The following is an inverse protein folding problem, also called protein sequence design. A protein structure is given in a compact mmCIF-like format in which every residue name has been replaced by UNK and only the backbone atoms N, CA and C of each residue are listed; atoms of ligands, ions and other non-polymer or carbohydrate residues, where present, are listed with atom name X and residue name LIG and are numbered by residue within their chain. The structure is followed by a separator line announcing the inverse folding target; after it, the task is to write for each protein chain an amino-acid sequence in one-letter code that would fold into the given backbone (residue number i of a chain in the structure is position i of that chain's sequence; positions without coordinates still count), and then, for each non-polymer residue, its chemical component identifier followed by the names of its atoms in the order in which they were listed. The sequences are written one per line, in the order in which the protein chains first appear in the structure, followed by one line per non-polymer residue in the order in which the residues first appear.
data_IF_468508579583
#
_entry.id   IF_468508579583
#
_cell.length_a   1.000
_cell.length_b   1.000
_cell.length_c   1.000
_cell.angle_alpha   90.00
_cell.angle_beta   90.00
_cell.angle_gamma   90.00
#
_symmetry.space_group_name_H-M   'P 1'
#
loop_
_entity.id
_entity.type
_entity.pdbx_description
1 polymer ?
#
# COMPACT_ATOMS: atom_id res chain seq x y z
N UNK A 1 12.24 -44.71 12.60
CA UNK A 1 11.66 -43.14 12.69
C UNK A 1 12.25 -42.10 12.20
N UNK A 2 11.59 -41.84 11.35
CA UNK A 2 12.19 -40.28 11.11
C UNK A 2 11.32 -39.25 11.50
N UNK A 3 11.77 -37.84 12.11
CA UNK A 3 10.71 -36.78 13.26
C UNK A 3 10.29 -36.24 11.67
N UNK A 4 8.98 -36.16 11.76
CA UNK A 4 7.76 -35.29 11.25
C UNK A 4 7.83 -34.21 11.78
N UNK A 5 7.69 -32.99 11.20
CA UNK A 5 7.50 -31.93 11.65
C UNK A 5 8.68 -30.82 11.61
N UNK A 6 9.61 -30.41 10.82
CA UNK A 6 10.20 -29.43 10.53
C UNK A 6 9.86 -28.62 9.55
N UNK A 7 8.32 -27.94 9.29
CA UNK A 7 7.92 -27.49 8.11
C UNK A 7 8.49 -25.76 8.03
N UNK A 8 9.34 -25.38 7.54
CA UNK A 8 9.57 -24.16 7.71
C UNK A 8 8.43 -23.23 7.80
N UNK A 9 8.22 -22.91 9.44
CA UNK A 9 6.99 -21.74 9.00
C UNK A 9 7.67 -20.20 8.35
N UNK A 10 7.21 -20.41 6.96
CA UNK A 10 7.70 -19.51 6.15
C UNK A 10 6.55 -18.18 6.83
N UNK A 11 7.49 -18.06 7.84
CA UNK A 11 6.69 -16.65 8.51
C UNK A 11 6.64 -15.67 7.77
N UNK A 12 5.77 -15.31 7.21
CA UNK A 12 5.56 -14.26 5.94
C UNK A 12 6.20 -13.03 6.39
N UNK A 13 7.31 -12.68 5.88
CA UNK A 13 7.82 -11.27 6.38
C UNK A 13 6.94 -10.55 5.83
N UNK A 14 6.26 -9.67 6.46
CA UNK A 14 5.40 -8.42 5.94
C UNK A 14 6.67 -7.27 5.92
N UNK A 15 6.64 -7.39 4.37
CA UNK A 15 8.01 -6.10 4.35
C UNK A 15 7.11 -5.15 4.08
N UNK A 16 6.51 -4.32 4.99
CA UNK A 16 5.72 -2.50 5.02
C UNK A 16 7.04 -2.22 4.00
N UNK A 17 6.32 -1.85 2.81
CA UNK A 17 7.04 -1.15 1.50
C UNK A 17 7.12 0.61 2.01
N UNK A 18 6.28 0.51 3.67
CA UNK A 18 6.33 2.18 3.70
C UNK A 18 4.90 2.85 3.60
N UNK A 19 4.12 1.99 2.64
CA UNK A 19 2.92 2.23 2.17
C UNK A 19 1.56 2.01 3.33
N UNK A 20 2.04 1.55 4.27
CA UNK A 20 0.78 1.72 5.17
C UNK A 20 0.11 0.72 5.21
N UNK A 21 -0.65 -0.07 6.39
CA UNK A 21 -2.06 -0.84 5.94
C UNK A 21 -2.89 -0.44 5.77
N UNK A 22 -4.34 -0.94 4.66
CA UNK A 22 -5.52 -0.42 4.34
C UNK A 22 -6.78 -1.25 5.13
N UNK A 23 -7.18 -0.69 5.71
CA UNK A 23 -8.15 -1.63 6.60
C UNK A 23 -9.81 -1.24 6.13
N UNK A 24 -9.82 0.06 5.41
CA UNK A 24 -11.04 -0.27 4.46
C UNK A 24 -10.88 -0.41 3.24
N UNK A 25 -11.98 -1.39 2.35
CA UNK A 25 -11.77 -1.80 1.14
C UNK A 25 -11.99 -0.22 -0.02
N UNK A 26 -12.50 0.59 0.38
CA UNK A 26 -13.30 2.04 -0.33
C UNK A 26 -12.00 2.74 -1.00
N UNK A 27 -10.58 2.51 -0.13
CA UNK A 27 -9.71 3.20 -0.32
C UNK A 27 -8.09 2.18 -1.07
N UNK A 28 -8.53 1.25 -1.72
CA UNK A 28 -7.53 0.24 -2.22
C UNK A 28 -7.00 1.00 -3.51
N UNK A 29 -8.24 1.49 -4.59
CA UNK A 29 -7.47 2.26 -5.60
C UNK A 29 -6.66 3.55 -5.38
N UNK A 30 -6.52 4.14 -4.29
CA UNK A 30 -5.79 5.28 -3.82
C UNK A 30 -4.54 4.43 -3.43
N UNK A 31 -4.04 3.64 -3.08
CA UNK A 31 -3.07 3.23 -2.68
C UNK A 31 -2.66 2.30 -3.68
N UNK A 32 -2.99 1.80 -4.79
CA UNK A 32 -2.54 1.11 -6.14
C UNK A 32 -1.87 2.39 -6.84
N UNK A 33 -2.46 3.91 -6.32
CA UNK A 33 -1.75 5.35 -7.46
C UNK A 33 -0.78 5.48 -7.47
N UNK A 34 -0.75 5.27 -5.21
CA UNK A 34 0.63 5.62 -4.85
C UNK A 34 1.90 4.67 -4.87
N UNK A 35 1.12 3.38 -4.89
CA UNK A 35 2.52 2.43 -5.33
C UNK A 35 2.98 2.95 -6.62
N UNK A 36 2.39 3.61 -7.88
CA UNK A 36 2.88 3.95 -8.63
C UNK A 36 3.41 5.30 -8.98
N UNK A 37 3.32 6.09 -8.26
CA UNK A 37 3.84 7.33 -7.74
C UNK A 37 5.29 6.82 -7.42
N UNK A 38 5.30 5.66 -5.81
CA UNK A 38 6.60 5.59 -5.42
C UNK A 38 7.64 4.55 -6.69
N UNK A 39 6.97 3.71 -7.48
CA UNK A 39 7.53 2.81 -8.64
C UNK A 39 8.06 4.07 -9.41
N UNK A 40 7.46 5.48 -10.05
CA UNK A 40 8.50 6.27 -10.20
C UNK A 40 9.20 7.34 -9.63
N UNK A 41 9.77 6.90 -8.52
CA UNK A 41 10.47 7.47 -7.49
C UNK A 41 10.14 8.49 -6.81
N UNK A 42 8.53 8.25 -6.61
CA UNK A 42 8.67 9.32 -5.53
C UNK A 42 8.61 8.74 -3.97
N UNK A 43 9.09 9.41 -3.12
CA UNK A 43 9.27 9.10 -1.61
C UNK A 43 8.43 8.11 -1.12
N UNK A 44 8.36 7.18 -0.12
CA UNK A 44 7.41 6.54 0.90
C UNK A 44 6.25 7.42 1.79
N UNK A 45 5.36 7.53 1.79
CA UNK A 45 4.94 8.78 2.37
C UNK A 45 4.58 7.82 4.04
N UNK A 46 4.75 6.62 4.25
CA UNK A 46 4.93 5.70 5.47
C UNK A 46 3.37 5.86 5.98
N UNK A 47 2.42 5.87 7.53
CA UNK A 47 1.71 5.35 7.26
C UNK A 47 0.75 6.73 7.04
N UNK A 48 -0.41 6.53 6.45
CA UNK A 48 -1.46 7.84 6.29
C UNK A 48 -2.67 8.06 6.50
N UNK A 49 -3.29 9.58 7.34
CA UNK A 49 -4.11 9.47 7.79
C UNK A 49 -5.45 9.44 6.49
N UNK A 50 -6.79 8.90 7.44
CA UNK A 50 -8.57 8.67 6.55
C UNK A 50 -7.95 10.22 5.64
N UNK A 51 -7.90 11.32 6.42
CA UNK A 51 -7.86 12.49 5.49
C UNK A 51 -7.23 12.75 4.51
N UNK A 52 -5.85 12.38 4.66
CA UNK A 52 -4.96 12.39 3.93
C UNK A 52 -5.47 11.34 2.72
N UNK A 53 -5.75 10.76 2.92
CA UNK A 53 -6.15 9.57 1.48
C UNK A 53 -6.98 9.95 0.47
N UNK A 54 -8.05 10.84 1.54
CA UNK A 54 -9.11 11.28 1.03
C UNK A 54 -8.80 12.75 0.28
N UNK A 55 -7.79 13.58 0.81
CA UNK A 55 -7.11 14.46 -0.48
C UNK A 55 -6.49 13.68 -1.50
N UNK A 56 -5.39 13.15 -1.41
CA UNK A 56 -5.08 12.14 -2.52
C UNK A 56 -6.08 11.78 -3.25
N UNK A 57 -7.49 10.95 -3.61
CA UNK A 57 -8.22 10.49 -4.39
C UNK A 57 -8.54 12.12 -4.93
N UNK A 58 -9.16 12.85 -4.21
CA UNK A 58 -9.34 14.21 -5.12
C UNK A 58 -8.25 15.45 -5.70
N UNK A 59 -6.90 14.89 -5.23
CA UNK A 59 -5.66 15.24 -6.11
C UNK A 59 -5.95 14.63 -7.53
N UNK A 60 -6.30 13.13 -7.13
CA UNK A 60 -5.93 12.07 -8.44
C UNK A 60 -7.72 12.52 -9.78
N UNK A 61 -8.38 13.07 -8.80
CA UNK A 61 -9.51 12.96 -9.60
C UNK A 61 -8.83 14.21 -10.65
N UNK A 62 -8.92 15.57 -10.04
CA UNK A 62 -8.33 16.42 -10.62
C UNK A 62 -7.25 16.63 -11.80
N UNK A 63 -6.14 15.71 -11.66
CA UNK A 63 -5.46 15.01 -12.90
C UNK A 63 -6.24 14.46 -13.93
N UNK A 64 -7.03 13.67 -13.37
CA UNK A 64 -7.78 12.90 -14.49
C UNK A 64 -9.10 13.96 -15.23
N UNK A 65 -9.39 15.22 -14.65
CA UNK A 65 -9.76 15.87 -15.24
C UNK A 65 -9.33 17.63 -16.02
N UNK A 66 -7.93 17.64 -16.00
CA UNK A 66 -7.06 18.38 -16.17
C UNK A 66 -6.97 17.83 -17.49
N UNK A 67 -7.33 18.09 -19.25
CA UNK A 67 -6.73 17.92 -20.02
C UNK A 67 -5.57 18.99 -20.55
#
# INVERSE_FOLDING_TARGET
MVPEEARPSTRLVNHDPGLGIQTDSYICGVYVLLAFEMFCGSEPLGNLSKTTLQCLRYRYLCMCLKE
#
